data_IF_156093102344
#
_entry.id   IF_156093102344
#
_cell.length_a   1.000
_cell.length_b   1.000
_cell.length_c   1.000
_cell.angle_alpha   90.00
_cell.angle_beta   90.00
_cell.angle_gamma   90.00
#
_symmetry.space_group_name_H-M   'P 1'
#
loop_
_entity.id
_entity.type
_entity.pdbx_description
1 polymer ?
#
# COMPACT_ATOMS: atom_id res chain seq x y z
N UNK A 1 78.17 24.03 -40.83
CA UNK A 1 77.87 24.58 -39.89
C UNK A 1 75.89 24.21 -39.03
N UNK A 2 76.39 23.91 -38.19
CA UNK A 2 75.02 23.02 -37.44
C UNK A 2 74.24 24.08 -36.66
N UNK A 3 73.20 23.79 -37.08
CA UNK A 3 72.47 24.58 -36.26
C UNK A 3 70.96 23.62 -35.74
N UNK A 4 70.94 23.20 -34.44
CA UNK A 4 70.14 22.64 -33.90
C UNK A 4 68.54 23.37 -33.09
N UNK A 5 67.80 23.08 -33.76
CA UNK A 5 66.46 24.03 -33.24
C UNK A 5 65.83 23.05 -32.28
N UNK A 6 66.23 23.51 -30.97
CA UNK A 6 65.29 22.87 -29.43
C UNK A 6 63.95 23.60 -29.22
N UNK A 7 62.74 22.59 -29.97
CA UNK A 7 61.32 22.68 -30.23
C UNK A 7 61.15 22.62 -28.73
N UNK A 8 60.41 23.30 -27.69
CA UNK A 8 59.84 23.09 -26.42
C UNK A 8 58.40 21.98 -26.66
N UNK A 9 58.62 21.13 -25.35
CA UNK A 9 57.59 20.88 -25.44
C UNK A 9 56.88 20.99 -24.33
N UNK A 10 55.42 21.80 -24.56
CA UNK A 10 54.51 22.44 -23.94
C UNK A 10 53.95 20.92 -23.37
N UNK A 11 54.22 20.59 -22.28
CA UNK A 11 53.39 20.14 -21.29
C UNK A 11 52.36 21.04 -20.75
N UNK A 12 50.98 20.81 -21.76
CA UNK A 12 49.62 21.33 -20.99
C UNK A 12 49.20 19.74 -20.31
N UNK A 13 49.04 20.39 -18.94
CA UNK A 13 48.71 19.01 -18.36
C UNK A 13 47.37 20.19 -17.11
N UNK A 14 46.29 20.05 -17.53
CA UNK A 14 45.05 20.71 -16.91
C UNK A 14 43.82 19.37 -17.36
N UNK A 15 43.38 18.75 -16.56
CA UNK A 15 41.84 18.28 -17.14
C UNK A 15 41.36 17.18 -16.67
N UNK A 16 42.22 16.67 -15.51
CA UNK A 16 41.19 15.17 -15.19
C UNK A 16 41.21 14.85 -13.82
N UNK A 17 40.13 15.82 -13.24
CA UNK A 17 39.47 16.02 -11.79
C UNK A 17 37.91 15.86 -12.65
N UNK A 18 37.31 16.18 -13.43
CA UNK A 18 35.54 15.54 -13.34
C UNK A 18 34.96 14.56 -12.87
N UNK A 19 34.61 14.47 -11.97
CA UNK A 19 34.24 13.48 -10.73
C UNK A 19 33.38 13.87 -10.96
N UNK A 20 32.15 13.07 -12.18
CA UNK A 20 31.01 12.53 -12.33
C UNK A 20 30.71 11.43 -11.05
N UNK A 21 29.91 12.67 -10.57
CA UNK A 21 29.05 12.35 -9.07
C UNK A 21 27.34 12.32 -9.81
N UNK A 22 27.45 11.08 -10.26
CA UNK A 22 26.34 10.59 -11.05
C UNK A 22 25.32 10.13 -9.99
N UNK A 23 24.50 10.58 -10.19
CA UNK A 23 23.86 10.13 -8.73
C UNK A 23 23.58 8.63 -8.48
N UNK A 24 23.77 8.08 -7.61
CA UNK A 24 23.17 7.04 -7.46
C UNK A 24 22.19 5.85 -8.29
N UNK A 25 22.43 5.67 -9.37
CA UNK A 25 21.09 4.89 -10.37
C UNK A 25 20.40 3.72 -9.45
N UNK A 26 18.89 3.90 -8.59
CA UNK A 26 18.01 3.53 -7.77
C UNK A 26 17.96 2.18 -8.66
N UNK A 27 18.31 0.58 -8.03
CA UNK A 27 17.98 -0.64 -9.02
C UNK A 27 16.36 -0.70 -8.94
N UNK A 28 16.67 -1.12 -10.62
CA UNK A 28 15.28 -1.74 -11.31
C UNK A 28 14.97 -3.12 -10.41
N UNK A 29 13.92 -3.22 -10.02
CA UNK A 29 13.22 -4.79 -10.04
C UNK A 29 12.91 -5.37 -11.19
N UNK A 30 13.09 -6.75 -11.42
CA UNK A 30 12.87 -7.66 -12.16
C UNK A 30 11.14 -7.96 -11.84
N UNK A 31 10.14 -7.48 -13.00
CA UNK A 31 8.83 -7.54 -12.96
C UNK A 31 8.50 -8.87 -13.62
N UNK A 32 7.83 -9.63 -12.49
CA UNK A 32 7.21 -11.05 -13.17
C UNK A 32 5.65 -11.01 -12.96
N UNK A 33 4.58 -10.36 -13.85
CA UNK A 33 3.57 -10.25 -13.32
C UNK A 33 2.42 -11.55 -14.38
N UNK A 34 1.84 -11.99 -13.51
CA UNK A 34 0.46 -13.24 -14.05
C UNK A 34 -0.56 -12.74 -13.78
N UNK A 35 -1.48 -12.44 -15.06
CA UNK A 35 -2.73 -11.91 -14.13
C UNK A 35 -3.60 -12.95 -15.64
N UNK A 36 -4.37 -13.60 -14.29
CA UNK A 36 -5.68 -14.16 -15.09
C UNK A 36 -6.95 -14.17 -14.85
N UNK A 37 -7.91 -13.96 -15.81
CA UNK A 37 -9.40 -13.51 -15.46
C UNK A 37 -10.47 -14.71 -15.37
N UNK A 38 -10.79 -14.74 -14.67
CA UNK A 38 -11.61 -16.13 -14.24
C UNK A 38 -13.31 -16.20 -15.14
N UNK A 39 -13.73 -17.45 -15.59
CA UNK A 39 -14.55 -17.00 -16.57
C UNK A 39 -16.26 -16.82 -16.15
N UNK A 40 -16.14 -16.18 -15.50
CA UNK A 40 -17.60 -15.09 -15.16
C UNK A 40 -16.86 -14.00 -14.43
N UNK A 41 -15.67 -13.49 -15.32
CA UNK A 41 -15.08 -12.08 -14.91
C UNK A 41 -16.16 -11.12 -15.54
N UNK A 42 -16.26 -10.12 -15.00
CA UNK A 42 -17.16 -9.12 -15.09
C UNK A 42 -18.69 -9.30 -15.76
N UNK A 43 -19.26 -10.12 -14.79
CA UNK A 43 -20.66 -10.74 -14.80
C UNK A 43 -21.68 -9.87 -14.97
N UNK A 44 -22.88 -10.18 -15.79
CA UNK A 44 -24.33 -9.91 -16.33
C UNK A 44 -25.10 -10.35 -14.96
N UNK A 45 -26.37 -9.79 -15.05
CA UNK A 45 -27.01 -10.30 -13.70
C UNK A 45 -27.76 -11.24 -13.78
N UNK A 46 -27.66 -12.02 -15.40
CA UNK A 46 -27.65 -13.20 -15.94
C UNK A 46 -26.80 -14.01 -15.81
N UNK A 47 -25.75 -13.97 -15.34
CA UNK A 47 -24.29 -14.45 -15.11
C UNK A 47 -23.40 -15.15 -16.32
N UNK A 48 -23.49 -14.19 -17.34
CA UNK A 48 -22.81 -14.02 -18.22
C UNK A 48 -21.66 -12.97 -17.78
N UNK A 49 -20.41 -13.89 -18.12
CA UNK A 49 -18.83 -13.11 -18.14
C UNK A 49 -18.74 -11.94 -19.20
N UNK A 50 -18.40 -10.94 -19.59
CA UNK A 50 -17.90 -9.77 -20.33
C UNK A 50 -16.39 -9.89 -20.24
N UNK A 51 -15.83 -9.05 -21.03
CA UNK A 51 -14.79 -8.55 -21.46
C UNK A 51 -14.71 -6.94 -20.06
N UNK A 52 -13.32 -6.99 -19.72
CA UNK A 52 -13.03 -5.93 -19.28
C UNK A 52 -11.88 -4.88 -19.36
N UNK A 53 -11.87 -3.61 -19.38
CA UNK A 53 -10.63 -2.80 -19.65
C UNK A 53 -9.37 -3.17 -17.96
N UNK A 54 -8.42 -3.37 -18.49
CA UNK A 54 -7.46 -3.44 -17.19
C UNK A 54 -6.38 -2.81 -17.70
N UNK A 55 -5.98 -1.81 -16.39
CA UNK A 55 -4.62 -1.62 -16.45
C UNK A 55 -3.76 -1.89 -15.12
N UNK A 56 -2.44 -2.08 -15.63
CA UNK A 56 -1.37 -2.14 -15.03
C UNK A 56 0.07 -0.89 -14.71
N UNK A 57 -0.20 0.01 -13.64
CA UNK A 57 0.52 1.06 -13.36
C UNK A 57 1.95 0.74 -13.00
N UNK A 58 2.58 1.29 -13.39
CA UNK A 58 3.97 1.46 -12.14
C UNK A 58 3.94 3.18 -11.72
N UNK A 59 3.96 3.52 -10.61
CA UNK A 59 3.97 4.45 -10.11
C UNK A 59 5.36 4.63 -9.09
N UNK A 60 5.30 6.29 -8.82
CA UNK A 60 6.11 6.61 -8.49
C UNK A 60 5.92 6.97 -6.54
N UNK A 61 4.40 7.16 -6.66
CA UNK A 61 3.52 7.21 -5.56
C UNK A 61 1.84 6.94 -5.51
N UNK A 62 1.96 5.99 -4.75
CA UNK A 62 0.41 5.18 -4.86
C UNK A 62 -0.69 6.41 -4.06
N UNK A 63 -0.38 7.44 -3.80
CA UNK A 63 -1.29 8.33 -3.38
C UNK A 63 -2.31 8.79 -3.88
N UNK A 64 -2.19 9.19 -5.37
CA UNK A 64 -3.10 10.15 -6.39
C UNK A 64 -4.07 9.03 -7.14
N UNK A 65 -3.71 7.30 -7.10
CA UNK A 65 -4.35 7.19 -7.53
C UNK A 65 -5.34 6.27 -6.43
N UNK A 66 -4.96 6.04 -5.51
CA UNK A 66 -5.71 5.53 -4.17
C UNK A 66 -6.57 6.90 -3.91
N UNK A 67 -6.69 7.92 -4.13
CA UNK A 67 -8.11 8.85 -3.66
C UNK A 67 -8.69 9.74 -4.72
N UNK A 68 -8.04 8.94 -6.08
CA UNK A 68 -8.57 9.41 -7.38
C UNK A 68 -10.15 8.47 -6.96
N UNK A 69 -10.86 9.04 -7.98
CA UNK A 69 -12.36 8.26 -7.92
C UNK A 69 -12.13 7.49 -9.28
N UNK A 70 -13.31 6.64 -9.52
CA UNK A 70 -12.78 5.76 -10.85
C UNK A 70 -12.98 6.24 -11.94
N UNK A 71 -14.12 6.94 -12.40
CA UNK A 71 -14.09 7.80 -13.27
C UNK A 71 -13.36 8.92 -13.90
N UNK A 72 -12.29 9.34 -12.63
CA UNK A 72 -11.00 10.37 -13.15
C UNK A 72 -10.12 8.88 -14.02
N UNK A 73 -9.41 8.00 -12.83
CA UNK A 73 -9.06 7.12 -13.82
C UNK A 73 -9.23 6.31 -14.78
N UNK A 74 -10.67 5.98 -15.00
CA UNK A 74 -10.89 5.30 -15.90
C UNK A 74 -10.81 6.15 -17.48
N UNK A 75 -10.52 7.55 -17.77
CA UNK A 75 -11.31 8.27 -18.62
C UNK A 75 -9.94 9.26 -18.26
N UNK A 76 -9.11 9.61 -17.09
CA UNK A 76 -8.58 10.60 -17.56
C UNK A 76 -6.82 10.14 -16.66
N UNK A 77 -6.80 9.25 -16.61
CA UNK A 77 -5.53 9.10 -15.23
C UNK A 77 -4.02 9.46 -15.40
N UNK A 78 -3.39 10.59 -16.76
CA UNK A 78 -2.42 10.97 -16.74
C UNK A 78 -2.45 12.30 -16.51
N UNK A 79 -3.50 12.63 -16.29
CA UNK A 79 -3.92 13.90 -15.56
C UNK A 79 -3.89 13.71 -14.28
N UNK A 80 -4.54 12.49 -13.68
CA UNK A 80 -4.87 12.38 -12.40
C UNK A 80 -3.74 12.57 -11.84
N UNK A 81 -2.89 11.20 -12.48
CA UNK A 81 -1.39 10.79 -11.80
C UNK A 81 -0.18 11.46 -12.24
N UNK A 82 -0.59 12.47 -12.97
CA UNK A 82 0.68 13.21 -13.38
C UNK A 82 2.43 12.68 -13.25
N UNK A 83 2.98 13.27 -12.68
CA UNK A 83 4.23 13.21 -12.80
C UNK A 83 4.43 11.44 -11.97
N UNK A 84 3.05 11.22 -11.12
CA UNK A 84 3.62 9.95 -10.45
C UNK A 84 3.42 8.38 -10.92
N UNK A 85 2.75 9.11 -12.71
CA UNK A 85 2.60 7.93 -13.52
C UNK A 85 4.12 7.41 -14.55
N UNK A 86 4.57 6.51 -13.79
CA UNK A 86 6.15 6.06 -14.56
C UNK A 86 5.93 5.26 -16.02
N UNK A 87 4.68 4.17 -16.03
CA UNK A 87 4.32 3.69 -16.91
C UNK A 87 2.70 2.71 -16.77
N UNK A 88 2.31 2.22 -18.02
CA UNK A 88 0.79 1.97 -18.23
C UNK A 88 0.93 0.71 -18.89
N UNK A 89 0.75 -0.29 -18.67
CA UNK A 89 0.11 -1.30 -19.55
C UNK A 89 -1.26 -1.32 -19.68
N UNK A 90 -2.25 -1.25 -20.75
CA UNK A 90 -3.52 -1.52 -20.83
C UNK A 90 -4.15 -2.82 -21.88
N UNK A 91 -4.97 -3.88 -21.48
CA UNK A 91 -5.50 -4.38 -21.90
C UNK A 91 -7.33 -4.54 -21.97
N UNK A 92 -7.71 -4.97 -22.76
CA UNK A 92 -9.13 -5.65 -22.92
C UNK A 92 -8.94 -7.32 -22.33
N UNK A 93 -9.46 -7.63 -20.93
CA UNK A 93 -9.14 -8.91 -20.91
C UNK A 93 -10.25 -9.63 -20.85
N UNK A 94 -10.29 -10.51 -21.70
CA UNK A 94 -11.87 -11.62 -21.96
C UNK A 94 -11.81 -12.50 -20.93
N UNK A 95 -12.99 -13.02 -20.59
CA UNK A 95 -13.02 -14.43 -19.69
C UNK A 95 -12.02 -15.89 -19.99
N UNK A 96 -11.51 -16.30 -18.98
CA UNK A 96 -11.05 -17.12 -19.03
C UNK A 96 -9.40 -17.21 -19.47
N UNK A 97 -9.03 -15.55 -19.92
CA UNK A 97 -7.69 -14.86 -20.07
C UNK A 97 -6.68 -15.35 -19.31
N UNK A 98 -5.26 -15.78 -19.95
CA UNK A 98 -4.33 -15.39 -19.32
C UNK A 98 -3.01 -14.41 -19.81
N UNK A 99 -2.67 -13.10 -19.18
CA UNK A 99 -1.82 -12.28 -20.03
C UNK A 99 -0.26 -12.41 -18.84
N UNK A 100 0.71 -12.17 -19.78
CA UNK A 100 2.05 -12.13 -18.58
C UNK A 100 2.53 -11.19 -19.37
N UNK A 101 3.19 -10.43 -18.06
CA UNK A 101 4.29 -8.70 -18.00
C UNK A 101 5.60 -9.30 -17.72
N UNK A 102 6.83 -9.09 -18.38
CA UNK A 102 8.22 -9.28 -17.85
C UNK A 102 9.05 -8.71 -18.29
N UNK A 103 9.59 -7.47 -17.41
CA UNK A 103 10.49 -6.98 -17.96
C UNK A 103 11.01 -5.32 -16.87
N UNK A 104 12.17 -5.09 -17.06
CA UNK A 104 12.72 -4.51 -15.46
C UNK A 104 11.64 -3.34 -15.12
N UNK A 105 11.18 -2.81 -14.46
CA UNK A 105 10.51 -1.94 -13.44
C UNK A 105 11.55 -0.33 -14.04
N UNK A 106 10.90 0.57 -13.89
CA UNK A 106 11.06 1.96 -14.14
C UNK A 106 12.00 1.95 -12.82
N UNK A 107 13.17 2.65 -12.58
CA UNK A 107 13.88 2.99 -11.21
C UNK A 107 13.14 3.70 -10.30
N UNK A 108 12.39 4.28 -10.48
CA UNK A 108 11.82 5.40 -9.82
C UNK A 108 10.54 4.62 -9.24
N UNK A 109 10.21 3.74 -9.80
CA UNK A 109 9.11 2.50 -9.31
C UNK A 109 8.82 2.19 -7.74
N UNK A 110 8.08 3.10 -7.15
CA UNK A 110 7.89 2.68 -5.97
C UNK A 110 6.57 1.53 -5.51
N UNK A 111 5.56 1.15 -6.36
CA UNK A 111 4.51 0.77 -6.22
C UNK A 111 4.03 0.13 -7.87
N UNK A 112 3.47 -0.93 -7.88
CA UNK A 112 2.68 -1.57 -8.66
C UNK A 112 1.15 -1.44 -8.59
N UNK A 113 0.40 -0.89 -9.58
CA UNK A 113 -1.30 -0.29 -8.97
C UNK A 113 -1.96 -1.59 -10.14
N UNK A 114 -3.36 -1.47 -9.85
CA UNK A 114 -3.95 -2.63 -10.97
C UNK A 114 -5.56 -1.81 -10.56
N UNK A 115 -5.97 -1.68 -12.20
CA UNK A 115 -7.44 -1.03 -12.06
C UNK A 115 -7.67 -1.89 -13.18
N UNK A 116 -9.37 -2.44 -12.31
CA UNK A 116 -10.16 -2.63 -13.32
C UNK A 116 -11.83 -2.00 -13.40
N UNK A 117 -11.76 -2.30 -15.02
CA UNK A 117 -13.18 -1.55 -15.66
C UNK A 117 -14.60 -2.57 -15.11
N UNK A 118 -15.01 -2.99 -13.99
CA UNK A 118 -16.01 -3.63 -13.61
C UNK A 118 -17.06 -2.71 -14.09
N UNK A 119 -18.58 -3.41 -14.46
CA UNK A 119 -19.69 -2.55 -14.53
C UNK A 119 -20.51 -2.76 -13.27
N UNK A 120 -20.06 -3.46 -12.55
CA UNK A 120 -21.10 -3.21 -11.31
C UNK A 120 -19.96 -2.53 -9.93
N UNK A 121 -19.60 -1.46 -10.07
CA UNK A 121 -18.67 -0.66 -9.27
C UNK A 121 -19.03 -0.88 -7.97
N UNK A 122 -20.28 -0.81 -7.59
CA UNK A 122 -20.54 -0.80 -5.64
C UNK A 122 -20.09 -1.82 -5.00
N UNK A 123 -20.32 -2.73 -5.72
CA UNK A 123 -19.77 -4.22 -4.97
C UNK A 123 -19.00 -4.99 -5.20
N UNK A 124 -18.15 -4.00 -6.38
CA UNK A 124 -16.84 -4.60 -6.69
C UNK A 124 -15.69 -3.67 -6.02
N UNK A 125 -14.34 -4.84 -6.07
CA UNK A 125 -12.94 -4.27 -5.67
C UNK A 125 -12.20 -3.65 -7.15
N UNK A 126 -12.52 -2.91 -7.68
CA UNK A 126 -11.91 -2.17 -9.05
C UNK A 126 -10.67 -1.49 -8.94
N UNK A 127 -10.00 -1.71 -8.03
CA UNK A 127 -8.49 -1.24 -7.56
C UNK A 127 -7.35 -2.12 -6.61
N UNK A 128 -6.26 -2.08 -7.41
CA UNK A 128 -5.47 -2.66 -5.66
C UNK A 128 -3.97 -2.21 -5.61
N UNK A 129 -3.47 -1.77 -4.97
CA UNK A 129 -1.57 -1.53 -5.04
C UNK A 129 -1.27 -2.32 -3.88
N UNK A 130 -0.13 -2.56 -4.71
CA UNK A 130 1.55 -3.56 -4.30
C UNK A 130 2.72 -2.42 -4.34
N UNK A 131 2.90 -2.36 -3.07
CA UNK A 131 4.39 -1.62 -2.72
C UNK A 131 5.22 -2.44 -2.92
N UNK A 132 6.54 -2.07 -3.63
CA UNK A 132 7.51 -2.29 -4.41
C UNK A 132 8.60 -2.07 -3.04
N UNK A 133 9.40 -3.00 -2.49
CA UNK A 133 10.33 -2.91 -1.65
C UNK A 133 11.56 -1.78 -2.41
N UNK A 134 11.88 -0.81 -2.10
CA UNK A 134 12.79 0.32 -2.43
C UNK A 134 14.63 -0.13 -2.37
N UNK A 135 14.98 -0.56 -3.28
CA UNK A 135 16.51 -0.91 -3.09
C UNK A 135 17.34 0.21 -2.51
N UNK A 136 18.00 -0.52 -1.56
CA UNK A 136 18.88 1.10 -0.79
C UNK A 136 19.75 1.58 -1.55
N UNK A 137 19.60 2.91 -1.12
CA UNK A 137 20.75 4.18 -2.41
C UNK A 137 22.36 3.56 -2.03
N UNK A 138 22.68 2.75 -1.20
CA UNK A 138 24.04 2.51 -0.99
C UNK A 138 24.60 1.37 -2.22
N UNK A 139 25.70 1.99 -2.87
CA UNK A 139 26.02 0.58 -3.71
C UNK A 139 26.84 -0.51 -3.28
N UNK A 140 26.89 -0.93 -1.55
CA UNK A 140 27.52 -1.27 -0.96
C UNK A 140 26.42 -3.19 -0.74
N UNK A 141 25.51 -2.41 -1.22
CA UNK A 141 24.19 -3.55 -0.76
C UNK A 141 24.04 -4.22 -2.34
N UNK A 142 24.63 -3.91 -2.94
CA UNK A 142 24.36 -4.66 -4.78
C UNK A 142 25.41 -5.99 -5.05
N UNK A 143 26.48 -5.81 -3.72
CA UNK A 143 27.50 -7.44 -3.85
C UNK A 143 27.12 -8.38 -2.99
N UNK A 144 26.09 -8.08 -1.72
CA UNK A 144 25.52 -8.87 -0.82
C UNK A 144 23.81 -9.54 -0.93
N UNK A 145 23.15 -8.67 -1.68
CA UNK A 145 21.91 -9.22 -1.64
C UNK A 145 21.28 -9.18 -3.04
N UNK A 146 20.80 -10.47 -3.36
CA UNK A 146 20.27 -10.54 -5.07
C UNK A 146 19.03 -9.37 -5.43
N UNK A 147 19.30 -9.54 -6.77
CA UNK A 147 18.83 -8.40 -7.17
C UNK A 147 16.76 -8.51 -7.03
N UNK A 148 16.25 -7.47 -6.75
CA UNK A 148 14.77 -7.23 -6.76
C UNK A 148 14.17 -8.02 -7.29
N UNK A 149 13.17 -9.02 -7.38
CA UNK A 149 12.50 -9.22 -8.37
C UNK A 149 10.71 -8.92 -7.36
N UNK A 150 9.85 -8.39 -8.14
CA UNK A 150 8.33 -8.87 -7.87
C UNK A 150 7.62 -9.84 -9.07
N UNK A 151 7.58 -11.27 -8.01
CA UNK A 151 6.58 -12.24 -8.73
C UNK A 151 4.66 -11.93 -8.55
N UNK A 152 4.46 -11.45 -9.03
CA UNK A 152 2.83 -11.00 -8.76
C UNK A 152 1.94 -11.85 -9.63
N UNK A 153 1.00 -12.94 -9.13
CA UNK A 153 -0.03 -13.17 -9.53
C UNK A 153 -1.74 -11.81 -9.59
N UNK A 154 -1.98 -12.01 -10.05
CA UNK A 154 -2.93 -10.82 -10.08
C UNK A 154 -4.40 -11.75 -10.67
N UNK A 155 -5.90 -12.35 -10.10
CA UNK A 155 -6.51 -13.05 -10.42
C UNK A 155 -7.95 -11.63 -10.64
N UNK A 156 -8.31 -11.71 -11.89
CA UNK A 156 -9.45 -11.11 -12.19
C UNK A 156 -10.73 -11.86 -11.99
N UNK A 157 -11.44 -11.80 -11.02
CA UNK A 157 -12.73 -12.88 -10.42
C UNK A 157 -13.88 -11.75 -10.92
N UNK A 158 -15.62 -12.41 -10.56
CA UNK A 158 -16.53 -11.67 -11.15
C UNK A 158 -16.70 -10.34 -10.89
N UNK A 159 -16.17 -9.91 -9.49
CA UNK A 159 -16.20 -8.63 -8.78
C UNK A 159 -14.83 -8.20 -7.88
N UNK A 160 -13.55 -8.62 -8.49
CA UNK A 160 -13.17 -8.26 -7.03
C UNK A 160 -11.41 -8.33 -7.83
N UNK A 161 -10.72 -7.45 -7.59
CA UNK A 161 -9.11 -8.54 -8.07
C UNK A 161 -8.04 -8.91 -6.68
N UNK A 162 -8.02 -10.41 -6.99
CA UNK A 162 -6.85 -10.65 -6.20
C UNK A 162 -5.55 -10.76 -6.74
N UNK A 163 -4.78 -10.17 -5.62
CA UNK A 163 -3.18 -9.89 -6.23
C UNK A 163 -2.26 -10.63 -5.19
N UNK A 164 -1.00 -11.33 -5.66
CA UNK A 164 -0.44 -12.28 -4.59
C UNK A 164 0.84 -11.94 -5.01
N UNK A 165 1.80 -11.48 -3.90
CA UNK A 165 3.49 -11.63 -4.25
C UNK A 165 3.63 -12.82 -3.81
N UNK A 166 4.47 -13.56 -4.52
CA UNK A 166 5.33 -14.93 -4.58
C UNK A 166 6.60 -14.90 -4.14
N UNK A 167 7.29 -13.56 -3.90
CA UNK A 167 8.75 -13.79 -3.94
C UNK A 167 8.61 -12.61 -2.72
N UNK A 168 7.74 -12.26 -2.26
CA UNK A 168 8.11 -12.03 -0.30
C UNK A 168 7.18 -13.25 0.26
N UNK A 169 8.45 -13.39 1.06
CA UNK A 169 8.86 -14.54 1.86
C UNK A 169 7.65 -14.47 2.89
N UNK A 170 6.42 -15.54 3.57
CA UNK A 170 5.73 -15.46 4.22
C UNK A 170 5.83 -13.90 4.87
N UNK A 171 4.47 -13.29 4.20
CA UNK A 171 3.71 -11.64 4.37
C UNK A 171 2.44 -11.65 3.96
N UNK A 172 1.48 -12.22 5.14
CA UNK A 172 0.21 -11.97 5.19
C UNK A 172 -0.05 -11.25 3.73
N UNK A 173 -1.55 -11.71 3.37
CA UNK A 173 -2.07 -11.05 1.98
C UNK A 173 -2.41 -9.75 2.22
N UNK A 174 -2.33 -8.32 1.38
CA UNK A 174 -3.33 -7.70 1.46
C UNK A 174 -4.93 -7.00 0.92
N UNK A 175 -6.09 -7.68 2.67
CA UNK A 175 -7.16 -8.05 1.88
C UNK A 175 -7.56 -6.81 1.58
N UNK A 176 -8.25 -6.18 0.95
CA UNK A 176 -9.28 -5.09 0.45
C UNK A 176 -10.66 -4.65 1.45
N UNK A 177 -10.68 -6.11 2.32
CA UNK A 177 -11.97 -5.77 2.87
C UNK A 177 -11.82 -5.54 4.13
N UNK A 178 -10.69 -5.53 4.82
CA UNK A 178 -9.90 -5.25 6.60
C UNK A 178 -10.30 -3.84 7.05
N UNK A 179 -10.93 -3.07 5.87
CA UNK A 179 -11.92 -1.45 6.00
C UNK A 179 -12.91 -1.51 6.74
N UNK A 180 -13.50 -3.12 6.29
CA UNK A 180 -14.89 -3.27 6.39
C UNK A 180 -15.69 -4.45 7.79
N UNK A 181 -14.33 -4.64 8.70
CA UNK A 181 -14.59 -5.51 9.92
C UNK A 181 -14.98 -4.81 10.90
N UNK A 182 -15.08 -3.88 11.07
CA UNK A 182 -15.06 -2.97 12.04
C UNK A 182 -16.04 -2.15 12.63
N UNK A 183 -17.42 -2.24 11.76
CA UNK A 183 -18.00 -0.85 11.58
C UNK A 183 -19.49 -1.43 12.08
N UNK A 184 -19.53 -3.15 12.39
CA UNK A 184 -20.85 -3.85 12.57
C UNK A 184 -20.50 -3.80 14.66
N UNK A 185 -19.54 -2.99 15.50
CA UNK A 185 -19.36 -3.07 16.64
C UNK A 185 -19.98 -1.96 16.93
N UNK A 186 -21.64 -1.85 17.44
CA UNK A 186 -22.31 -0.54 17.87
C UNK A 186 -21.85 -0.13 19.57
N UNK A 187 -21.18 0.83 19.31
CA UNK A 187 -20.80 1.23 20.36
C UNK A 187 -20.70 1.47 21.77
N UNK A 188 -22.68 0.90 21.74
CA UNK A 188 -22.75 1.27 23.30
C UNK A 188 -22.83 -0.62 24.25
N UNK A 189 -22.37 -1.43 23.37
CA UNK A 189 -22.32 -3.11 24.07
C UNK A 189 -20.68 -3.04 24.71
N UNK A 190 -19.91 -2.08 24.12
CA UNK A 190 -18.77 -2.28 25.01
C UNK A 190 -18.65 -1.46 26.22
N UNK A 191 -19.71 0.02 26.03
CA UNK A 191 -19.45 0.37 27.00
C UNK A 191 -20.21 -0.11 28.46
N UNK A 192 -21.07 -1.34 28.09
CA UNK A 192 -22.23 -2.15 29.09
C UNK A 192 -20.99 -3.06 30.09
N UNK A 193 -20.08 -3.28 29.47
CA UNK A 193 -19.08 -4.44 29.49
C UNK A 193 -18.02 -3.70 31.13
N UNK A 194 -17.39 -2.10 30.52
CA UNK A 194 -16.70 -1.84 31.33
C UNK A 194 -17.50 -0.92 32.61
N UNK A 195 -19.02 -0.93 32.79
CA UNK A 195 -19.23 -0.25 34.00
C UNK A 195 -19.62 -1.83 34.78
N UNK A 196 -19.84 -2.99 34.37
CA UNK A 196 -20.28 -3.88 34.96
C UNK A 196 -18.81 -4.64 35.69
N UNK A 197 -17.67 -3.88 35.31
CA UNK A 197 -16.29 -4.64 35.86
C UNK A 197 -16.62 -3.78 36.94
N UNK A 198 -16.49 -2.32 36.53
CA UNK A 198 -16.10 -1.71 37.74
C UNK A 198 -17.27 -1.42 39.18
N UNK A 199 -18.63 -2.16 39.11
CA UNK A 199 -19.19 -1.96 40.05
C UNK A 199 -19.26 -3.25 40.67
N UNK A 200 -18.03 -4.16 40.39
CA UNK A 200 -17.91 -5.50 41.34
C UNK A 200 -16.66 -5.01 42.22
N UNK A 201 -15.84 -4.02 41.87
CA UNK A 201 -14.55 -4.00 42.51
C UNK A 201 -14.71 -3.02 43.89
N UNK A 202 -15.66 -2.25 44.20
CA UNK A 202 -15.73 -2.04 44.94
C UNK A 202 -16.09 -2.73 46.35
N UNK A 203 -15.18 -2.09 47.18
CA UNK A 203 -14.86 -3.10 48.66
C UNK A 203 -16.09 -2.33 49.43
N UNK A 204 -17.13 -3.40 50.09
CA UNK A 204 -18.35 -3.26 50.91
C UNK A 204 -17.72 -2.64 51.99
N UNK A 205 -18.30 -1.96 52.42
CA UNK A 205 -18.02 -0.52 53.44
C UNK A 205 -18.81 -1.04 54.61
N UNK A 206 -18.28 -1.07 55.74
CA UNK A 206 -18.54 -1.18 56.99
C UNK A 206 -19.56 -0.97 57.36
N UNK A 207 -21.23 -1.25 57.96
CA UNK A 207 -22.52 -1.04 58.33
C UNK A 207 -21.63 0.04 59.45
N UNK A 208 -22.69 1.46 59.58
CA UNK A 208 -22.58 2.65 60.51
C UNK A 208 -23.79 1.73 61.46
N UNK A 209 -23.12 2.16 63.11
CA UNK A 209 -24.12 1.90 64.16
C UNK A 209 -25.28 2.50 63.81
N UNK A 210 -26.49 1.96 64.42
CA UNK A 210 -27.71 2.59 64.42
C UNK A 210 -28.16 4.01 65.47
N UNK A 211 -28.74 4.44 65.04
CA UNK A 211 -28.69 6.21 65.84
C UNK A 211 -29.38 6.05 67.31
N UNK A 212 -29.93 5.01 67.52
CA UNK A 212 -30.81 4.60 69.03
C UNK A 212 -30.05 4.47 70.13
N UNK A 213 -28.45 4.65 70.56
CA UNK A 213 -27.58 4.25 71.34
C UNK A 213 -27.50 5.54 71.95
N UNK A 214 -27.92 7.06 72.42
CA UNK A 214 -27.22 7.55 72.97
C UNK A 214 -28.30 8.85 74.03
N UNK A 215 -28.79 8.09 74.97
CA UNK A 215 -29.59 8.99 75.96
C UNK A 215 -29.18 8.97 77.65
N UNK A 216 -29.08 9.74 77.46
CA UNK A 216 -28.29 10.32 79.01
C UNK A 216 -27.36 11.61 79.27
N UNK A 217 -27.46 12.57 80.22
CA UNK A 217 -28.88 13.68 80.73
C UNK A 217 -28.27 14.93 80.81
N UNK A 218 -29.29 15.65 80.32
CA UNK A 218 -28.96 17.37 80.35
C UNK A 218 -28.58 17.54 81.97
N UNK A 219 -27.81 18.34 82.16
CA UNK A 219 -27.79 19.45 82.98
C UNK A 219 -26.86 20.93 82.78
N UNK A 220 -27.93 21.81 82.57
CA UNK A 220 -27.83 22.87 83.55
C UNK A 220 -26.91 24.17 83.61
N UNK A 221 -27.13 25.21 82.81
CA UNK A 221 -26.91 26.61 82.82
C UNK A 221 -28.05 27.54 82.53
N UNK A 222 -28.90 28.12 83.56
CA UNK A 222 -28.95 29.71 83.67
C UNK A 222 -29.17 30.26 85.34
N UNK A 223 -28.14 31.63 84.71
CA UNK A 223 -28.75 32.14 86.24
C UNK A 223 -29.50 33.02 85.12
#
# INVERSE_FOLDING_TARGET
>A
MTVMVVLPFALSACGLLGGNSQPAQKEQAKLDISIEADRDLNTDTKGRGAPMLLRVYELKSDIAFQEADFFALQNSDKAVLGTDLLAVDQFIMRPGETRKIQRKSNPETTAIAIFAGYRDLPTSVWRVVHKMEVAPESSWYRAVIPANKAKLKIALQSNAILMTDEEAGTRPVQYANESMKGLDQNPIEGAKQQIDSVTQSVPKMPEKPSLDSFKGPASLLKK
#
